data_IF_926880187342
#
_entry.id   IF_926880187342
#
_cell.length_a   1.000
_cell.length_b   1.000
_cell.length_c   1.000
_cell.angle_alpha   90.00
_cell.angle_beta   90.00
_cell.angle_gamma   90.00
#
_symmetry.space_group_name_H-M   'P 1'
#
loop_
_entity.id
_entity.type
_entity.pdbx_description
1 polymer ?
#
# COMPACT_ATOMS: atom_id res chain seq x y z
N UNK A 1 1.50 13.60 -13.92
CA UNK A 1 1.20 14.19 -12.69
C UNK A 1 1.53 15.61 -12.46
N UNK A 2 0.73 16.28 -11.65
CA UNK A 2 1.64 17.60 -10.99
C UNK A 2 1.75 17.12 -9.83
N UNK A 3 3.08 18.11 -9.28
CA UNK A 3 3.54 17.60 -7.65
C UNK A 3 2.08 18.36 -6.96
N UNK A 4 1.78 17.36 -5.49
CA UNK A 4 0.87 18.09 -4.98
C UNK A 4 -0.34 18.19 -5.38
N UNK A 5 -0.87 17.03 -6.47
CA UNK A 5 -2.07 16.44 -6.87
C UNK A 5 -3.25 15.52 -6.75
N UNK A 6 -2.25 14.80 -5.96
CA UNK A 6 -2.35 13.49 -5.97
C UNK A 6 -3.43 13.15 -4.95
N UNK A 7 -4.54 12.14 -4.96
CA UNK A 7 -5.19 11.81 -4.07
C UNK A 7 -5.09 10.72 -3.19
N UNK A 8 -4.77 9.93 -3.91
CA UNK A 8 -3.98 8.77 -3.29
C UNK A 8 -3.11 8.24 -3.54
N UNK A 9 -1.96 7.79 -2.83
CA UNK A 9 -0.85 7.01 -2.96
C UNK A 9 -0.65 5.81 -2.40
N UNK A 10 -0.26 4.90 -3.75
CA UNK A 10 -0.33 3.45 -3.39
C UNK A 10 1.16 3.08 -3.57
N UNK A 11 2.26 2.78 -2.44
CA UNK A 11 3.46 2.37 -2.31
C UNK A 11 3.66 1.02 -2.41
N UNK A 12 4.40 0.02 -2.84
CA UNK A 12 5.01 -1.29 -3.31
C UNK A 12 5.88 -1.47 -2.18
N UNK A 13 7.28 -0.27 -2.03
CA UNK A 13 8.23 -0.43 -1.10
C UNK A 13 8.28 1.12 -0.08
N UNK A 14 8.67 1.05 0.88
CA UNK A 14 8.17 2.00 2.19
C UNK A 14 9.04 3.23 1.63
N UNK A 15 10.33 3.31 1.27
CA UNK A 15 11.23 4.28 0.91
C UNK A 15 10.49 4.80 -0.48
N UNK A 16 10.37 4.40 -1.22
CA UNK A 16 9.68 5.12 -2.40
C UNK A 16 8.39 6.02 -2.26
N UNK A 17 7.49 5.23 -0.98
CA UNK A 17 6.27 5.80 -0.40
C UNK A 17 6.79 6.96 -0.06
N UNK A 18 8.00 7.20 0.94
CA UNK A 18 8.50 8.07 1.34
C UNK A 18 8.69 9.23 0.93
N UNK A 19 9.39 8.90 -0.60
CA UNK A 19 9.77 9.30 -1.69
C UNK A 19 9.02 10.10 -2.53
N UNK A 20 7.62 9.72 -2.59
CA UNK A 20 6.34 9.90 -3.61
C UNK A 20 5.34 11.14 -2.71
N UNK A 21 5.99 11.10 -1.51
CA UNK A 21 4.76 12.08 -0.50
C UNK A 21 4.74 13.29 -1.38
N UNK A 22 5.81 13.59 -2.35
CA UNK A 22 5.59 15.43 -2.80
C UNK A 22 4.63 15.33 -3.83
N UNK A 23 3.90 14.13 -4.34
CA UNK A 23 2.83 14.12 -5.33
C UNK A 23 1.45 14.25 -4.81
N UNK A 24 1.57 13.98 -3.20
CA UNK A 24 0.35 13.64 -2.68
C UNK A 24 -0.16 15.39 -2.00
N UNK A 25 -1.38 15.31 -2.71
CA UNK A 25 -2.23 16.52 -2.43
C UNK A 25 -2.30 16.90 -0.50
N UNK A 26 -2.70 17.83 0.00
CA UNK A 26 -2.84 18.37 1.22
C UNK A 26 -4.14 17.14 1.96
N UNK A 27 -3.89 16.50 3.23
CA UNK A 27 -5.39 15.64 3.20
C UNK A 27 -5.51 13.97 2.78
N UNK A 28 -4.87 14.20 1.60
CA UNK A 28 -4.28 12.71 0.48
C UNK A 28 -4.37 11.66 1.42
N UNK A 29 -4.20 10.70 0.94
CA UNK A 29 -4.42 9.33 1.41
C UNK A 29 -3.04 8.65 1.00
N UNK A 30 -2.35 8.17 1.91
CA UNK A 30 -1.15 7.03 1.77
C UNK A 30 -1.56 5.61 2.32
N UNK A 31 -0.98 4.79 1.35
CA UNK A 31 -0.96 3.13 1.50
C UNK A 31 0.38 2.85 1.07
N UNK A 32 1.29 1.87 2.15
CA UNK A 32 2.03 1.61 1.33
C UNK A 32 2.56 -0.37 1.87
N UNK A 33 2.92 -1.09 1.77
CA UNK A 33 3.74 -1.92 2.09
C UNK A 33 4.51 -1.95 3.02
N UNK A 34 5.16 -2.25 3.75
CA UNK A 34 6.22 -2.32 4.37
C UNK A 34 7.74 -2.89 3.99
N UNK A 35 7.23 -3.44 2.82
CA UNK A 35 8.30 -4.17 1.86
C UNK A 35 9.37 -3.03 2.23
N UNK A 36 10.53 -3.34 2.31
CA UNK A 36 11.63 -2.44 2.09
C UNK A 36 12.90 -3.52 0.70
N UNK A 37 13.76 -2.77 -0.13
CA UNK A 37 14.03 -2.92 -1.14
C UNK A 37 15.35 -2.39 -1.11
N UNK A 38 16.22 -2.62 -0.33
CA UNK A 38 17.52 -1.72 -0.66
C UNK A 38 17.98 -2.25 -1.53
N UNK A 39 18.72 -1.53 -2.39
CA UNK A 39 19.29 -1.43 -4.01
C UNK A 39 21.13 -1.98 -3.60
N UNK A 40 21.33 -2.96 -4.94
CA UNK A 40 22.36 -3.28 -4.56
C UNK A 40 23.92 -2.74 -4.37
N UNK A 41 24.96 -2.89 -3.55
CA UNK A 41 25.18 -1.78 -3.24
C UNK A 41 26.36 -1.31 -4.45
N UNK A 42 26.52 -2.21 -5.40
CA UNK A 42 27.38 -1.75 -6.93
C UNK A 42 26.25 -0.09 -7.26
N UNK A 43 24.78 -0.14 -7.39
CA UNK A 43 23.95 0.59 -7.59
C UNK A 43 23.94 1.89 -5.98
N UNK A 44 24.62 2.37 -5.91
CA UNK A 44 24.19 3.06 -4.42
C UNK A 44 24.93 4.08 -4.52
N UNK A 45 26.06 4.08 -5.16
CA UNK A 45 26.84 5.60 -5.20
C UNK A 45 27.00 6.15 -3.57
N UNK A 46 26.42 7.74 -3.81
CA UNK A 46 26.32 8.00 -2.54
C UNK A 46 24.40 8.22 -1.91
N UNK A 47 23.82 6.93 -2.45
CA UNK A 47 22.12 6.79 -2.21
C UNK A 47 22.42 6.19 -0.65
N UNK A 48 21.95 6.67 0.18
CA UNK A 48 21.79 6.20 1.70
C UNK A 48 20.14 5.82 1.74
N UNK A 49 20.01 4.43 1.75
CA UNK A 49 18.57 4.06 2.29
C UNK A 49 18.06 4.64 3.40
N UNK A 50 16.88 5.53 3.93
CA UNK A 50 16.53 6.33 5.03
C UNK A 50 16.26 4.95 6.08
N UNK A 51 16.69 5.42 7.48
CA UNK A 51 16.45 4.77 8.57
C UNK A 51 14.86 5.20 8.91
N UNK A 52 14.12 4.27 8.93
CA UNK A 52 12.72 4.25 9.70
C UNK A 52 11.78 5.13 8.44
N UNK A 53 11.92 4.67 7.85
CA UNK A 53 10.92 5.41 6.58
C UNK A 53 9.35 5.41 6.59
N UNK A 54 9.10 4.31 7.70
CA UNK A 54 7.52 4.10 7.87
C UNK A 54 7.06 5.49 9.31
N UNK A 55 8.43 5.33 9.92
CA UNK A 55 7.89 6.85 10.92
C UNK A 55 7.98 8.13 10.49
N UNK A 56 9.19 7.79 8.93
CA UNK A 56 8.83 9.19 8.69
C UNK A 56 7.73 9.78 7.41
N UNK A 57 7.25 8.97 6.75
CA UNK A 57 5.67 8.92 6.10
C UNK A 57 4.68 9.28 7.22
N UNK A 58 4.76 8.65 8.80
CA UNK A 58 3.67 9.10 10.01
C UNK A 58 4.02 10.45 10.12
N UNK A 59 5.26 11.40 10.61
CA UNK A 59 5.44 12.14 10.43
C UNK A 59 4.97 13.40 10.26
N UNK A 60 4.66 12.95 8.80
CA UNK A 60 3.92 14.09 7.67
C UNK A 60 2.66 13.78 7.24
N UNK A 61 1.85 12.23 7.30
CA UNK A 61 0.37 11.63 7.28
C UNK A 61 0.71 10.61 8.89
N UNK A 62 -0.06 11.72 9.30
CA UNK A 62 -0.41 10.16 10.73
C UNK A 62 -0.86 9.07 10.94
N UNK A 63 -2.35 9.49 9.81
CA UNK A 63 -3.11 8.17 9.35
C UNK A 63 -2.44 7.46 8.39
N UNK A 64 -1.24 7.17 7.58
CA UNK A 64 -1.07 6.49 6.77
C UNK A 64 -1.07 5.15 6.53
N UNK A 65 -1.57 4.63 6.23
CA UNK A 65 -2.33 2.69 6.23
C UNK A 65 -0.78 2.49 5.70
N UNK A 66 -0.26 1.81 6.34
CA UNK A 66 1.19 0.95 6.26
C UNK A 66 1.15 -0.21 7.05
N UNK A 67 1.18 -1.37 6.14
CA UNK A 67 1.24 -2.97 6.72
C UNK A 67 2.01 -3.72 5.84
N UNK A 68 2.78 -4.97 6.45
CA UNK A 68 3.07 -5.94 6.08
C UNK A 68 2.40 -6.84 5.03
N UNK A 69 2.52 -6.40 3.86
CA UNK A 69 1.68 -6.68 2.62
C UNK A 69 2.43 -8.05 2.04
N UNK A 70 3.50 -8.23 2.13
CA UNK A 70 4.85 -9.56 2.25
C UNK A 70 4.26 -10.55 3.35
N UNK A 71 3.58 -10.38 4.10
CA UNK A 71 3.17 -11.21 5.01
C UNK A 71 2.27 -11.89 5.22
N UNK A 72 1.37 -10.98 4.57
CA UNK A 72 -0.21 -11.29 4.73
C UNK A 72 -0.15 -12.25 2.95
N UNK A 73 0.12 -12.03 2.35
CA UNK A 73 0.63 -12.55 0.85
C UNK A 73 1.31 -13.97 0.61
N UNK A 74 2.25 -14.05 1.76
CA UNK A 74 2.82 -14.94 2.04
C UNK A 74 2.36 -16.00 2.60
N UNK A 75 1.26 -15.90 3.95
CA UNK A 75 0.28 -16.55 4.44
C UNK A 75 -0.84 -17.11 3.68
N UNK A 76 -1.64 -16.54 2.80
CA UNK A 76 -2.37 -16.66 1.65
C UNK A 76 -1.46 -17.90 0.71
N UNK A 77 -0.28 -18.05 0.71
CA UNK A 77 0.49 -18.94 -0.01
C UNK A 77 0.94 -18.25 -1.82
N UNK A 78 1.02 -16.96 -1.74
CA UNK A 78 1.48 -16.55 -2.95
C UNK A 78 1.69 -14.78 -2.99
N UNK A 79 3.04 -14.95 -3.05
CA UNK A 79 4.08 -13.51 -2.72
C UNK A 79 3.02 -12.42 -4.02
N UNK A 80 2.70 -12.60 -5.25
CA UNK A 80 2.32 -11.79 -6.03
C UNK A 80 1.05 -11.15 -5.85
N UNK A 81 0.79 -11.60 -4.81
CA UNK A 81 -0.89 -11.31 -4.11
C UNK A 81 -0.74 -9.61 -3.56
N UNK A 82 0.26 -9.19 -3.16
CA UNK A 82 0.55 -7.73 -2.53
C UNK A 82 -0.10 -6.71 -3.27
N UNK A 83 -0.33 -7.18 -4.51
CA UNK A 83 -1.06 -5.75 -5.38
C UNK A 83 -2.43 -5.24 -4.73
N UNK A 84 -3.06 -6.68 -4.99
CA UNK A 84 -4.48 -6.64 -4.66
C UNK A 84 -4.67 -7.13 -3.19
N UNK A 85 -3.95 -7.39 -2.25
CA UNK A 85 -3.80 -6.44 -0.81
C UNK A 85 -4.40 -4.88 -0.77
N UNK A 86 -2.87 -4.96 -1.17
CA UNK A 86 -2.78 -2.84 -1.10
C UNK A 86 -4.34 -2.42 -1.91
N UNK A 87 -4.80 -2.59 -3.33
CA UNK A 87 -6.13 -2.59 -3.65
C UNK A 87 -7.41 -2.76 -3.05
N UNK A 88 -7.07 -3.91 -2.05
CA UNK A 88 -8.54 -3.64 -1.56
C UNK A 88 -8.38 -2.81 -0.06
N UNK A 89 -7.18 -2.49 0.47
CA UNK A 89 -6.85 -1.24 1.47
C UNK A 89 -7.46 0.20 1.05
N UNK A 90 -7.04 0.41 -0.30
CA UNK A 90 -7.36 1.55 -1.24
C UNK A 90 -9.29 1.39 -1.51
N UNK A 91 -9.70 0.57 -1.52
CA UNK A 91 -10.99 0.73 -1.69
C UNK A 91 -12.06 0.77 -0.82
N UNK A 92 -11.44 0.55 0.20
CA UNK A 92 -12.10 1.20 1.90
C UNK A 92 -11.85 2.60 1.74
N UNK A 93 -10.99 3.41 0.98
CA UNK A 93 -11.21 5.27 0.81
C UNK A 93 -12.14 5.70 -0.05
N UNK A 94 -12.44 4.74 -1.01
CA UNK A 94 -12.56 5.15 -1.85
C UNK A 94 -14.76 4.53 -1.72
N UNK A 95 -15.36 5.39 -2.58
CA UNK A 95 -17.01 5.82 -2.95
C UNK A 95 -17.55 4.63 -3.71
N UNK A 96 -16.88 3.61 -3.98
CA UNK A 96 -17.14 2.15 -4.87
C UNK A 96 -17.77 0.84 -3.98
N UNK A 97 -18.90 0.79 -4.76
CA UNK A 97 -19.34 -0.89 -3.73
C UNK A 97 -18.00 -1.99 -3.78
N UNK A 98 -18.28 -2.71 -2.64
CA UNK A 98 -17.68 -3.73 -2.72
C UNK A 98 -17.76 -4.66 -4.00
N UNK A 99 -18.95 -5.17 -3.98
CA UNK A 99 -19.45 -6.08 -5.30
C UNK A 99 -18.58 -5.60 -6.49
N UNK A 100 -18.31 -4.36 -7.12
CA UNK A 100 -17.82 -3.56 -8.40
C UNK A 100 -16.78 -4.30 -8.23
N UNK A 101 -15.37 -3.95 -7.04
CA UNK A 101 -14.53 -4.64 -7.55
C UNK A 101 -14.28 -5.95 -7.35
N UNK A 102 -15.23 -6.76 -6.54
CA UNK A 102 -15.21 -8.48 -6.84
C UNK A 102 -15.40 -8.74 -8.39
N UNK A 103 -16.30 -8.11 -8.70
CA UNK A 103 -16.47 -8.34 -10.41
C UNK A 103 -15.51 -8.02 -11.16
N UNK A 104 -14.41 -6.73 -11.10
CA UNK A 104 -13.66 -6.15 -11.52
C UNK A 104 -12.38 -7.33 -11.79
N UNK A 105 -11.93 -7.78 -10.22
CA UNK A 105 -11.31 -8.65 -10.25
C UNK A 105 -11.93 -9.96 -10.80
N UNK A 106 -12.66 -10.66 -10.90
CA UNK A 106 -13.35 -11.76 -11.47
C UNK A 106 -12.93 -11.64 -13.35
N UNK A 107 -13.40 -10.48 -13.69
CA UNK A 107 -13.43 -10.06 -15.37
C UNK A 107 -11.75 -10.60 -15.58
N UNK A 108 -10.99 -10.05 -14.61
CA UNK A 108 -9.53 -9.38 -14.96
C UNK A 108 -8.51 -10.16 -14.63
N UNK A 109 -8.70 -11.36 -13.87
CA UNK A 109 -7.83 -11.94 -13.08
C UNK A 109 -8.02 -13.35 -14.10
N UNK A 110 -6.68 -14.28 -14.20
CA UNK A 110 -6.84 -15.44 -14.99
C UNK A 110 -7.74 -16.13 -13.99
N UNK A 111 -8.40 -17.05 -14.67
CA UNK A 111 -9.09 -18.25 -13.64
C UNK A 111 -9.04 -18.80 -12.94
N UNK A 112 -7.97 -19.56 -12.91
CA UNK A 112 -6.87 -19.94 -11.50
C UNK A 112 -6.65 -19.55 -10.82
N UNK A 113 -6.94 -17.97 -10.84
CA UNK A 113 -6.19 -17.14 -9.89
C UNK A 113 -7.38 -16.48 -9.32
N UNK A 114 -8.74 -16.28 -9.48
CA UNK A 114 -9.75 -15.22 -8.86
C UNK A 114 -9.87 -15.23 -7.46
N UNK A 115 -9.77 -17.19 -7.33
CA UNK A 115 -10.56 -17.44 -5.59
C UNK A 115 -9.23 -17.24 -4.57
N UNK A 116 -8.18 -16.76 -5.14
CA UNK A 116 -6.92 -16.01 -4.13
C UNK A 116 -6.71 -14.72 -4.36
N UNK A 117 -7.25 -14.15 -4.98
CA UNK A 117 -7.28 -12.80 -5.30
C UNK A 117 -8.56 -12.08 -4.55
N UNK A 118 -9.87 -12.73 -4.59
CA UNK A 118 -10.55 -12.05 -4.22
C UNK A 118 -10.10 -12.30 -2.61
N UNK A 119 -9.70 -13.09 -2.45
CA UNK A 119 -9.42 -13.49 -0.41
C UNK A 119 -8.27 -12.31 -0.39
N UNK A 120 -7.47 -12.15 -1.18
CA UNK A 120 -6.47 -11.29 -0.75
C UNK A 120 -7.09 -9.76 -0.74
N UNK A 121 -7.55 -9.20 -1.69
CA UNK A 121 -8.26 -8.33 -2.04
C UNK A 121 -9.12 -8.23 -0.41
N UNK A 122 -10.14 -9.19 0.30
CA UNK A 122 -10.73 -8.56 1.34
C UNK A 122 -9.54 -8.78 2.56
N UNK A 123 -8.65 -9.53 3.06
CA UNK A 123 -7.72 -9.38 3.58
C UNK A 123 -7.52 -7.98 3.65
N UNK A 124 -7.23 -6.87 2.82
CA UNK A 124 -6.33 -5.66 2.54
C UNK A 124 -7.69 -4.64 2.83
N UNK A 125 -9.04 -5.06 2.84
CA UNK A 125 -10.27 -4.60 3.22
C UNK A 125 -10.49 -4.77 4.81
N UNK A 126 -10.29 -5.87 4.95
CA UNK A 126 -10.41 -5.96 6.56
C UNK A 126 -9.38 -5.67 7.11
N UNK A 127 -8.61 -5.65 7.02
CA UNK A 127 -7.30 -5.04 8.20
C UNK A 127 -7.30 -3.93 8.85
N UNK A 128 -7.15 -3.83 10.04
CA UNK A 128 -7.34 -3.38 11.18
C UNK A 128 -6.33 -2.39 11.18
N UNK A 129 -6.44 -1.01 10.74
CA UNK A 129 -5.02 -0.42 11.13
C UNK A 129 -5.10 0.12 12.88
N UNK A 130 -4.31 0.44 13.61
CA UNK A 130 -3.98 1.06 14.84
C UNK A 130 -4.72 2.31 14.61
N UNK A 131 -5.27 3.36 15.86
CA UNK A 131 -5.78 4.25 16.06
C UNK A 131 -4.59 5.33 16.02
N UNK A 132 -4.57 6.30 15.03
CA UNK A 132 -3.45 7.24 15.32
C UNK A 132 -3.91 7.93 16.93
N UNK A 133 -3.02 8.08 17.64
CA UNK A 133 -2.71 8.41 19.09
C UNK A 133 -3.23 9.80 19.01
N UNK A 134 -4.55 10.25 19.73
CA UNK A 134 -4.66 11.79 19.77
C UNK A 134 -3.96 12.00 20.46
N UNK A 135 -2.82 12.99 19.88
CA UNK A 135 -1.90 13.95 20.32
C UNK A 135 -2.35 14.39 21.85
N UNK A 136 -1.49 14.64 22.53
CA UNK A 136 -1.35 15.60 23.82
C UNK A 136 -1.45 16.45 23.75
#
# INVERSE_FOLDING_TARGET
IQEGTADYLIAFEISEGLRALEWLKSGGTVISSMTRMVPPITTIGDYEYPSDPAGKIREVIPNAKILDADKIAADLGNVRLVNTILLGVLSTSMDIPEETWLEVIKKRVPKKFIEANLEAFKKGREYSFEPVPIGE
#
